data_IF_879872393806
#
_entry.id   IF_879872393806
#
_cell.length_a   1.000
_cell.length_b   1.000
_cell.length_c   1.000
_cell.angle_alpha   90.00
_cell.angle_beta   90.00
_cell.angle_gamma   90.00
#
_symmetry.space_group_name_H-M   'P 1'
#
loop_
_entity.id
_entity.type
_entity.pdbx_description
1 polymer ?
#
# COMPACT_ATOMS: atom_id res chain seq x y z
N UNK A 1 6.29 3.45 42.02
CA UNK A 1 5.40 2.84 41.49
C UNK A 1 6.12 2.34 40.22
N UNK A 2 6.52 0.90 39.94
CA UNK A 2 7.18 0.25 39.16
C UNK A 2 6.50 -0.27 37.75
N UNK A 3 6.65 0.55 36.81
CA UNK A 3 6.10 0.12 35.16
C UNK A 3 6.87 -1.10 34.97
N UNK A 4 6.26 -2.39 35.18
CA UNK A 4 6.35 -3.76 34.74
C UNK A 4 6.84 -3.58 33.02
N UNK A 5 8.11 -3.56 32.73
CA UNK A 5 8.72 -3.75 31.55
C UNK A 5 8.33 -5.00 30.47
N UNK A 6 7.10 -5.71 31.13
CA UNK A 6 7.16 -6.88 30.21
C UNK A 6 5.87 -6.41 29.20
N UNK A 7 6.62 -6.34 27.60
CA UNK A 7 5.43 -6.44 26.20
C UNK A 7 4.17 -6.88 26.60
N UNK A 8 3.40 -6.22 26.37
CA UNK A 8 1.81 -6.65 26.45
C UNK A 8 1.83 -7.95 25.50
N UNK A 9 0.97 -8.79 25.57
CA UNK A 9 0.80 -10.28 24.90
C UNK A 9 0.10 -9.48 23.59
N UNK A 10 0.86 -9.50 22.76
CA UNK A 10 0.17 -9.43 21.06
C UNK A 10 -0.99 -10.27 20.84
N UNK A 11 -2.32 -9.61 20.25
CA UNK A 11 -3.43 -10.37 20.16
C UNK A 11 -3.26 -12.06 19.20
N UNK A 12 -3.76 -12.92 19.60
CA UNK A 12 -4.07 -13.97 19.16
C UNK A 12 -4.23 -13.63 17.62
N UNK A 13 -3.67 -14.37 16.94
CA UNK A 13 -3.59 -14.19 15.07
C UNK A 13 -2.74 -12.65 14.89
N UNK A 14 -2.16 -12.20 15.43
CA UNK A 14 -1.36 -10.91 15.52
C UNK A 14 0.40 -11.53 15.58
N UNK A 15 0.75 -10.82 13.96
CA UNK A 15 2.11 -10.86 14.24
C UNK A 15 3.03 -9.86 13.71
N UNK A 16 4.03 -9.55 14.79
CA UNK A 16 4.99 -8.25 14.17
C UNK A 16 6.91 -9.31 14.32
N UNK A 17 6.49 -10.48 13.08
CA UNK A 17 7.57 -10.45 12.97
C UNK A 17 7.77 -9.88 11.68
N UNK A 18 8.94 -8.94 11.49
CA UNK A 18 9.71 -8.30 10.68
C UNK A 18 9.70 -9.38 8.99
N UNK A 19 9.95 -10.82 9.42
CA UNK A 19 10.03 -11.31 8.19
C UNK A 19 8.70 -11.52 7.37
N UNK A 20 6.88 -11.21 7.63
CA UNK A 20 6.59 -10.85 6.95
C UNK A 20 5.98 -9.67 6.75
N UNK A 21 6.89 -8.86 6.39
CA UNK A 21 7.05 -7.97 6.17
C UNK A 21 7.79 -6.91 4.67
N UNK A 22 7.72 -8.03 3.53
CA UNK A 22 8.32 -7.61 2.60
C UNK A 22 6.84 -6.66 2.07
N UNK A 23 6.65 -5.92 2.44
CA UNK A 23 4.99 -5.11 2.42
C UNK A 23 5.26 -3.40 1.73
N UNK A 24 6.76 -3.48 2.36
CA UNK A 24 7.17 -1.96 2.24
C UNK A 24 8.16 -2.04 0.94
N UNK A 25 8.62 -2.80 0.41
CA UNK A 25 9.49 -3.02 -0.83
C UNK A 25 8.38 -2.43 -1.96
N UNK A 26 6.73 -2.82 -2.12
CA UNK A 26 5.81 -3.17 -3.02
C UNK A 26 5.43 -1.32 -3.14
N UNK A 27 4.15 -1.52 -3.32
CA UNK A 27 3.25 -0.35 -3.79
C UNK A 27 3.28 0.25 -2.67
N UNK A 28 2.75 -0.25 -1.38
CA UNK A 28 2.41 0.37 -0.02
C UNK A 28 3.92 0.83 0.75
N UNK A 29 5.25 0.95 -0.13
CA UNK A 29 5.76 1.45 -0.10
C UNK A 29 6.12 2.90 -0.33
N UNK A 30 5.59 2.98 -1.77
CA UNK A 30 5.71 3.96 -2.75
C UNK A 30 4.63 4.86 -2.06
N UNK A 31 3.67 4.19 -1.64
CA UNK A 31 2.25 5.41 -0.96
C UNK A 31 2.87 5.60 -0.03
N UNK A 32 3.61 5.06 0.71
CA UNK A 32 3.96 5.32 2.51
C UNK A 32 5.18 6.65 2.22
N UNK A 33 5.86 6.77 0.92
CA UNK A 33 7.02 8.06 0.18
C UNK A 33 5.97 9.26 -0.11
N UNK A 34 4.75 8.45 -0.82
CA UNK A 34 4.02 9.85 -1.27
C UNK A 34 3.13 10.91 -0.03
N UNK A 35 3.06 9.53 1.12
CA UNK A 35 2.63 10.46 2.36
C UNK A 35 3.59 11.15 3.32
N UNK A 36 4.75 11.28 2.22
CA UNK A 36 5.97 11.57 3.74
C UNK A 36 6.68 10.94 4.56
N UNK A 37 6.16 9.80 4.49
CA UNK A 37 6.75 8.54 5.76
C UNK A 37 7.95 8.23 4.96
N UNK A 38 9.18 8.52 5.54
CA UNK A 38 10.55 8.15 5.70
C UNK A 38 10.78 7.03 6.23
N UNK A 39 10.79 5.47 6.13
CA UNK A 39 11.60 4.34 6.84
C UNK A 39 10.07 3.84 7.70
N UNK A 40 9.04 3.68 7.79
CA UNK A 40 7.95 3.52 8.24
C UNK A 40 8.49 1.97 8.49
N UNK A 41 8.28 1.80 10.19
CA UNK A 41 8.27 0.73 10.90
C UNK A 41 6.57 0.11 10.93
N UNK A 42 6.61 -1.00 10.03
CA UNK A 42 5.15 -1.82 10.22
C UNK A 42 5.05 -2.55 11.50
N UNK A 43 4.09 -2.37 12.32
CA UNK A 43 3.99 -2.92 13.87
C UNK A 43 2.89 -4.14 14.15
N UNK A 44 2.13 -4.14 12.62
CA UNK A 44 1.04 -4.72 12.95
C UNK A 44 0.44 -4.85 11.15
N UNK A 45 0.19 -6.60 10.95
CA UNK A 45 -0.29 -6.76 9.16
C UNK A 45 -1.54 -7.65 9.31
N UNK A 46 -1.98 -7.58 10.06
CA UNK A 46 -3.31 -8.51 10.00
C UNK A 46 -4.27 -8.38 11.08
N UNK A 47 -5.73 -8.45 10.85
CA UNK A 47 -6.78 -8.85 11.65
C UNK A 47 -7.16 -10.26 11.91
N UNK A 48 -7.45 -10.77 13.37
CA UNK A 48 -7.51 -12.23 13.75
C UNK A 48 -8.41 -12.84 12.84
N UNK A 49 -9.33 -12.22 12.21
CA UNK A 49 -10.39 -12.60 11.63
C UNK A 49 -10.57 -13.60 10.09
N UNK A 50 -9.40 -12.84 9.26
CA UNK A 50 -9.92 -13.70 8.18
C UNK A 50 -8.06 -13.71 7.46
N UNK A 51 -7.08 -13.57 7.94
CA UNK A 51 -5.97 -14.27 7.22
C UNK A 51 -5.32 -13.97 6.05
N UNK A 52 -6.83 -13.47 4.97
CA UNK A 52 -6.41 -12.94 3.78
C UNK A 52 -6.59 -11.52 3.69
N UNK A 53 -5.65 -10.51 3.19
CA UNK A 53 -5.76 -9.39 2.70
C UNK A 53 -6.67 -9.93 1.69
N UNK A 54 -8.02 -9.38 1.74
CA UNK A 54 -9.17 -9.73 0.47
C UNK A 54 -9.05 -8.41 -0.51
N UNK A 55 -8.04 -8.50 -1.26
CA UNK A 55 -7.58 -7.66 -2.32
C UNK A 55 -8.66 -7.24 -3.19
N UNK A 56 -9.88 -6.65 -2.47
CA UNK A 56 -10.54 -5.61 -3.29
C UNK A 56 -9.83 -4.45 -3.55
N UNK A 57 -10.16 -3.92 -5.17
CA UNK A 57 -9.81 -2.42 -5.39
C UNK A 57 -9.79 -1.48 -4.59
N UNK A 58 -9.07 -1.45 -3.48
CA UNK A 58 -9.00 -0.78 -2.31
C UNK A 58 -7.63 0.24 -3.07
N UNK A 59 -8.63 2.00 -2.75
CA UNK A 59 -7.48 3.06 -2.58
C UNK A 59 -6.84 3.15 -1.62
N UNK A 60 -5.38 3.23 -1.67
CA UNK A 60 -4.56 2.91 -0.93
C UNK A 60 -4.12 4.04 -0.26
N UNK A 61 -4.68 4.16 0.71
CA UNK A 61 -5.11 5.15 1.80
C UNK A 61 -4.45 5.29 3.25
N UNK A 62 -3.49 6.22 3.29
CA UNK A 62 -2.88 6.24 4.36
C UNK A 62 -3.43 6.92 5.90
N UNK A 63 -3.70 6.49 6.94
CA UNK A 63 -4.45 7.48 7.61
C UNK A 63 -3.52 7.43 8.93
N UNK A 64 -3.38 8.66 9.51
CA UNK A 64 -2.30 8.89 10.58
C UNK A 64 -3.73 8.92 12.16
N UNK A 65 -3.16 8.10 12.62
CA UNK A 65 -4.10 8.16 14.08
C UNK A 65 -3.70 9.30 15.19
N UNK A 66 -4.67 10.23 15.39
CA UNK A 66 -5.09 11.35 15.86
C UNK A 66 -4.79 11.00 17.46
N UNK A 67 -5.96 10.11 17.48
CA UNK A 67 -6.08 9.56 19.46
C UNK A 67 -6.51 7.88 19.20
N UNK A 68 -6.20 7.01 20.10
CA UNK A 68 -5.15 7.78 21.43
C UNK A 68 -3.67 7.71 20.49
N UNK A 69 -2.76 8.43 21.25
CA UNK A 69 -1.56 8.56 20.59
C UNK A 69 -0.12 7.45 20.50
N UNK A 70 -0.69 6.40 21.55
CA UNK A 70 0.12 5.55 22.19
C UNK A 70 -0.29 4.22 22.36
N UNK A 71 0.54 2.94 21.61
CA UNK A 71 0.24 1.97 21.33
C UNK A 71 -0.46 0.76 21.90
N UNK A 72 -0.69 1.28 23.21
CA UNK A 72 -1.32 0.00 24.26
C UNK A 72 -2.96 0.99 24.19
N UNK A 73 -3.07 2.55 23.86
CA UNK A 73 -4.38 3.00 23.92
C UNK A 73 -5.21 2.67 22.29
N UNK A 74 -3.91 1.97 21.18
CA UNK A 74 -4.63 1.83 19.67
C UNK A 74 -5.15 0.33 20.03
N UNK A 75 -3.77 -0.45 20.63
CA UNK A 75 -4.51 -1.80 21.30
C UNK A 75 -5.93 -2.32 21.93
N UNK A 76 -6.03 -1.41 23.29
CA UNK A 76 -7.05 -1.26 23.66
C UNK A 76 -8.79 -1.24 22.92
N UNK A 77 -8.39 0.14 22.07
CA UNK A 77 -9.19 0.32 21.36
C UNK A 77 -10.00 -0.74 20.17
N UNK A 78 -8.69 -1.23 19.91
CA UNK A 78 -9.14 -2.67 18.95
C UNK A 78 -9.39 -3.45 19.94
N UNK A 79 -8.87 -4.20 20.56
CA UNK A 79 -9.75 -5.33 21.57
C UNK A 79 -11.04 -5.15 22.24
N UNK A 80 -11.28 -4.06 22.57
CA UNK A 80 -12.66 -3.63 22.82
C UNK A 80 -13.82 -3.70 21.95
N UNK A 81 -13.29 -4.03 20.64
CA UNK A 81 -14.11 -3.63 19.80
C UNK A 81 -14.91 -2.06 18.95
N UNK A 82 -13.77 -1.07 19.34
CA UNK A 82 -13.97 0.28 19.72
C UNK A 82 -13.46 0.90 18.87
N UNK A 83 -12.70 0.53 17.79
CA UNK A 83 -11.82 0.59 16.69
C UNK A 83 -12.70 2.13 16.06
N UNK A 84 -13.68 2.29 15.91
CA UNK A 84 -14.55 3.35 15.53
C UNK A 84 -14.29 4.50 16.21
N UNK A 85 -13.43 4.35 17.81
CA UNK A 85 -13.28 5.35 18.64
C UNK A 85 -12.15 6.08 18.06
N UNK A 86 -11.22 5.85 17.38
CA UNK A 86 -9.85 5.70 16.91
C UNK A 86 -9.81 6.84 15.96
N UNK A 87 -9.61 7.86 16.40
CA UNK A 87 -9.99 9.34 15.54
C UNK A 87 -8.35 9.32 15.02
N UNK A 88 -8.74 9.33 13.16
CA UNK A 88 -7.84 9.21 12.38
C UNK A 88 -7.31 10.36 11.66
N UNK A 89 -6.77 10.88 11.06
CA UNK A 89 -6.78 11.72 9.52
C UNK A 89 -5.72 11.06 8.66
N UNK A 90 -7.08 11.65 7.53
CA UNK A 90 -6.13 10.95 5.95
C UNK A 90 -5.16 11.61 5.73
N UNK A 91 -3.94 11.29 5.09
CA UNK A 91 -2.41 11.85 4.78
C UNK A 91 -2.63 12.18 2.92
N UNK A 92 -2.42 13.13 2.80
CA UNK A 92 -2.17 13.76 1.62
C UNK A 92 -1.62 13.15 0.81
N UNK A 93 -1.17 12.46 -0.47
CA UNK A 93 -0.47 11.43 -1.01
C UNK A 93 -0.31 12.74 -2.16
N UNK A 94 1.32 12.89 -1.86
CA UNK A 94 2.02 13.93 -2.96
C UNK A 94 2.63 13.14 -4.04
N UNK A 95 2.86 12.71 -5.45
CA UNK A 95 3.73 12.06 -6.14
C UNK A 95 5.29 12.55 -5.82
N UNK A 96 6.04 11.29 -5.74
CA UNK A 96 7.70 11.42 -5.67
C UNK A 96 8.54 11.90 -6.81
N UNK A 97 9.63 12.00 -7.13
CA UNK A 97 10.53 12.40 -7.99
C UNK A 97 10.55 10.92 -8.80
N UNK A 98 10.63 9.89 -8.12
CA UNK A 98 10.65 8.19 -8.51
C UNK A 98 9.32 8.32 -9.22
N UNK A 99 7.93 8.81 -9.17
CA UNK A 99 6.82 8.52 -9.96
C UNK A 99 6.67 9.30 -10.56
N UNK A 100 7.16 10.22 -10.92
CA UNK A 100 7.18 11.36 -12.10
C UNK A 100 8.45 11.07 -12.55
N UNK A 101 9.65 10.26 -12.97
CA UNK A 101 9.91 9.92 -13.35
C UNK A 101 9.25 8.66 -14.36
N UNK A 102 8.99 7.56 -13.72
CA UNK A 102 8.42 6.38 -14.12
C UNK A 102 6.87 6.41 -15.17
N UNK A 103 6.45 7.91 -15.08
CA UNK A 103 5.51 8.61 -15.15
C UNK A 103 6.07 9.05 -16.91
N UNK A 104 7.03 9.86 -16.73
CA UNK A 104 7.54 10.12 -18.03
C UNK A 104 8.22 8.65 -18.51
N UNK A 105 8.73 7.79 -18.07
CA UNK A 105 9.40 6.59 -18.86
C UNK A 105 8.09 5.97 -19.75
N UNK A 106 6.81 5.55 -19.02
CA UNK A 106 5.70 4.71 -19.24
C UNK A 106 5.14 5.64 -20.19
N UNK A 107 5.17 7.20 -20.27
CA UNK A 107 4.37 7.81 -21.29
C UNK A 107 4.99 7.67 -22.74
N UNK A 108 6.59 7.69 -22.66
CA UNK A 108 7.61 7.37 -23.30
C UNK A 108 7.40 6.32 -24.06
N UNK A 109 7.46 4.80 -23.01
CA UNK A 109 7.20 3.85 -23.44
C UNK A 109 5.86 3.59 -25.12
N UNK A 110 4.19 4.20 -23.96
CA UNK A 110 3.21 4.30 -24.59
C UNK A 110 3.46 5.09 -25.66
N UNK A 111 3.97 6.41 -26.19
CA UNK A 111 4.78 6.88 -27.59
C UNK A 111 5.02 5.81 -28.42
N UNK A 112 6.25 5.29 -27.81
CA UNK A 112 7.22 4.48 -28.91
C UNK A 112 6.22 3.08 -29.39
N UNK A 113 5.36 2.86 -28.42
CA UNK A 113 4.22 1.81 -28.95
C UNK A 113 3.07 1.84 -29.74
N UNK A 114 2.86 3.48 -29.65
CA UNK A 114 1.40 3.89 -30.72
C UNK A 114 2.89 4.26 -31.79
N UNK A 115 3.68 4.44 -32.25
CA UNK A 115 4.34 4.73 -33.08
C UNK A 115 5.02 3.62 -33.97
N UNK A 116 5.14 2.25 -33.39
CA UNK A 116 5.47 1.22 -33.60
C UNK A 116 3.80 0.48 -34.53
N UNK A 117 2.71 0.65 -33.53
CA UNK A 117 1.01 0.12 -34.03
C UNK A 117 1.32 1.27 -34.90
N UNK A 118 1.66 2.27 -35.84
CA UNK A 118 1.66 2.94 -36.87
C UNK A 118 2.43 2.85 -37.95
N UNK A 119 3.34 2.21 -37.73
CA UNK A 119 4.29 1.40 -38.88
C UNK A 119 3.87 1.08 -40.12
N UNK A 120 3.62 1.30 -41.13
CA UNK A 120 3.26 0.59 -42.14
C UNK A 120 3.75 -0.67 -42.54
N UNK A 121 5.09 -1.17 -41.79
CA UNK A 121 5.28 -2.72 -41.70
C UNK A 121 4.06 -3.61 -40.95
N UNK A 122 3.77 -2.92 -39.59
CA UNK A 122 2.89 -3.21 -38.67
C UNK A 122 1.61 -3.31 -38.98
N UNK A 123 0.86 -1.67 -39.72
CA UNK A 123 -0.43 -2.51 -40.30
C UNK A 123 -0.88 -3.02 -41.52
N UNK A 124 0.70 -3.38 -42.56
CA UNK A 124 0.03 -4.43 -43.91
C UNK A 124 0.43 -5.90 -42.64
N UNK A 125 0.85 -5.82 -41.99
CA UNK A 125 1.08 -7.34 -40.89
C UNK A 125 -0.14 -7.87 -40.35
N UNK A 126 -1.10 -6.25 -39.30
CA UNK A 126 -1.63 -7.07 -38.93
C UNK A 126 -3.21 -6.44 -39.78
N UNK A 127 -3.32 -6.00 -41.32
CA UNK A 127 -4.54 -6.20 -42.06
C UNK A 127 -4.34 -7.56 -42.70
N UNK A 128 -2.95 -8.26 -43.19
CA UNK A 128 -2.94 -9.40 -43.45
C UNK A 128 -3.19 -10.63 -42.55
N UNK A 129 -3.68 -10.10 -41.04
CA UNK A 129 -4.19 -11.38 -40.10
C UNK A 129 -5.57 -11.40 -40.72
N UNK A 130 -6.23 -12.86 -40.98
CA UNK A 130 -7.59 -12.81 -40.53
C UNK A 130 -7.88 -13.05 -39.00
N UNK A 131 -9.04 -12.14 -39.07
CA UNK A 131 -9.34 -12.04 -37.17
C UNK A 131 -10.58 -12.68 -37.06
N UNK A 132 -11.22 -13.77 -38.10
CA UNK A 132 -12.32 -13.82 -38.45
C UNK A 132 -12.66 -15.49 -37.77
N UNK A 133 -12.53 -15.58 -36.17
CA UNK A 133 -12.68 -16.62 -35.71
C UNK A 133 -13.93 -16.38 -34.77
#
# INVERSE_FOLDING_TARGET
MSHSLSPEEIPEGWTTDPDYIDFLDGEWGRIAKRCGLENPIPIMHTTPESGEIQGGQMTFDIYEIIRPTTLDGILKKIRDKKERLIKTRELEQVPTQEDLERAKENEKAGRALMEKMQSPGFLDWAMSQDWSK
#
